data_IF_813724983059
#
_entry.id   IF_813724983059
#
_cell.length_a   1.000
_cell.length_b   1.000
_cell.length_c   1.000
_cell.angle_alpha   90.00
_cell.angle_beta   90.00
_cell.angle_gamma   90.00
#
_symmetry.space_group_name_H-M   'P 1'
#
loop_
_entity.id
_entity.type
_entity.pdbx_description
1 polymer ?
#
# COMPACT_ATOMS: atom_id res chain seq x y z
N UNK A 1 4.88 12.65 16.91
CA UNK A 1 3.86 11.31 16.36
C UNK A 1 5.45 10.67 15.19
N UNK A 2 5.18 9.11 15.37
CA UNK A 2 6.11 8.43 15.18
C UNK A 2 5.29 7.05 14.09
N UNK A 3 5.49 7.03 13.08
CA UNK A 3 4.86 6.17 11.54
C UNK A 3 5.54 4.94 11.55
N UNK A 4 5.18 4.09 11.92
CA UNK A 4 6.06 2.65 11.36
C UNK A 4 5.44 1.79 10.33
N UNK A 5 6.17 1.23 9.28
CA UNK A 5 5.62 0.48 8.10
C UNK A 5 5.66 -0.96 8.43
N UNK A 6 4.89 -1.84 8.15
CA UNK A 6 5.54 -2.92 8.93
C UNK A 6 5.00 -3.78 7.55
N UNK A 7 5.59 -4.95 7.24
CA UNK A 7 5.02 -6.19 6.64
C UNK A 7 3.88 -7.14 7.52
N UNK A 8 2.84 -6.73 7.25
CA UNK A 8 1.80 -8.12 7.98
C UNK A 8 2.06 -9.39 7.66
N UNK A 9 2.52 -10.44 8.50
CA UNK A 9 2.96 -11.73 8.08
C UNK A 9 1.10 -12.37 8.62
N UNK A 10 0.87 -12.11 10.00
CA UNK A 10 0.00 -12.57 10.88
C UNK A 10 -1.24 -11.71 11.18
N UNK A 11 -2.58 -11.50 11.30
CA UNK A 11 -2.95 -10.58 11.53
C UNK A 11 -3.86 -11.05 13.13
N UNK A 12 -3.47 -9.96 13.93
CA UNK A 12 -4.71 -9.76 15.30
C UNK A 12 -5.52 -9.56 15.17
N UNK A 13 -6.88 -9.87 16.27
CA UNK A 13 -7.79 -9.23 15.64
C UNK A 13 -7.82 -7.91 15.60
N UNK A 14 -7.18 -6.89 16.00
CA UNK A 14 -7.13 -5.52 16.14
C UNK A 14 -6.85 -5.09 14.45
N UNK A 15 -5.61 -6.72 14.03
CA UNK A 15 -5.37 -5.95 12.48
C UNK A 15 -6.44 -6.02 11.96
N UNK A 16 -7.27 -7.03 12.47
CA UNK A 16 -8.50 -7.57 11.58
C UNK A 16 -9.24 -6.66 10.89
N UNK A 17 -9.93 -5.59 12.31
CA UNK A 17 -10.71 -4.75 12.70
C UNK A 17 -10.33 -2.93 11.94
N UNK A 18 -8.74 -3.26 11.65
CA UNK A 18 -8.41 -1.87 10.94
C UNK A 18 -8.77 -2.11 9.78
N UNK A 19 -7.88 -3.54 9.31
CA UNK A 19 -8.10 -3.46 8.15
C UNK A 19 -9.92 -3.82 7.57
N UNK A 20 -10.15 -4.28 8.08
CA UNK A 20 -11.82 -3.77 7.66
C UNK A 20 -12.29 -2.46 7.71
N UNK A 21 -11.80 -1.40 8.54
CA UNK A 21 -12.17 -0.09 8.59
C UNK A 21 -11.62 0.79 7.08
N UNK A 22 -10.11 0.18 6.53
CA UNK A 22 -9.23 0.30 5.48
C UNK A 22 -9.84 0.12 4.26
N UNK A 23 -10.06 -1.43 4.67
CA UNK A 23 -10.98 -1.83 3.24
C UNK A 23 -12.52 -2.52 3.44
N UNK A 24 -13.58 -1.71 3.41
CA UNK A 24 -14.97 -2.10 3.86
C UNK A 24 -15.29 -3.43 2.50
N UNK A 25 -15.05 -3.32 1.73
CA UNK A 25 -15.38 -4.27 0.63
C UNK A 25 -14.32 -5.70 0.05
N UNK A 26 -13.29 -5.58 1.34
CA UNK A 26 -12.81 -7.01 1.27
C UNK A 26 -13.40 -7.86 3.25
N UNK A 27 -13.31 -8.86 2.89
CA UNK A 27 -13.65 -9.69 4.35
C UNK A 27 -12.27 -9.76 4.51
N UNK A 28 -11.48 -9.56 6.12
CA UNK A 28 -10.49 -9.95 6.55
C UNK A 28 -10.17 -11.12 6.68
N UNK A 29 -10.94 -12.24 6.49
CA UNK A 29 -11.04 -13.77 6.11
C UNK A 29 -10.33 -14.31 4.42
N UNK A 30 -10.87 -13.44 3.67
CA UNK A 30 -10.56 -13.30 2.46
C UNK A 30 -8.79 -12.70 1.93
N UNK A 31 -8.09 -12.25 2.95
CA UNK A 31 -6.44 -11.74 2.73
C UNK A 31 -5.72 -12.66 3.21
N UNK A 32 -5.16 -13.07 2.03
CA UNK A 32 -3.80 -13.67 2.54
C UNK A 32 -2.50 -13.19 2.12
N UNK A 33 -1.47 -13.80 3.02
CA UNK A 33 -0.42 -13.26 2.80
C UNK A 33 0.74 -14.41 2.58
N UNK A 34 1.92 -14.09 1.33
CA UNK A 34 2.86 -15.65 1.19
C UNK A 34 4.12 -14.68 0.74
N UNK A 35 4.81 -15.33 0.81
CA UNK A 35 6.04 -14.60 -0.18
C UNK A 35 6.26 -13.83 -1.28
N UNK A 36 4.93 -13.73 -2.07
CA UNK A 36 4.93 -13.18 -3.65
C UNK A 36 3.40 -12.53 -3.02
N UNK A 37 2.79 -12.14 -1.83
CA UNK A 37 1.63 -11.83 -1.53
C UNK A 37 1.37 -10.78 -0.61
N UNK A 38 1.84 -9.65 -0.67
CA UNK A 38 2.32 -9.25 0.98
C UNK A 38 1.42 -7.97 0.99
N UNK A 39 1.27 -7.51 2.71
CA UNK A 39 0.24 -6.23 2.77
C UNK A 39 1.64 -5.79 3.90
N UNK A 40 1.58 -4.68 3.31
CA UNK A 40 1.91 -3.87 4.09
C UNK A 40 1.16 -2.32 4.72
N UNK A 41 1.21 -2.00 5.63
CA UNK A 41 0.28 -1.24 6.69
C UNK A 41 1.24 -0.17 6.88
N UNK A 42 0.78 0.66 7.68
CA UNK A 42 1.15 2.42 8.15
C UNK A 42 0.94 1.98 9.80
N UNK A 43 1.41 2.09 10.45
CA UNK A 43 0.81 1.79 12.05
C UNK A 43 1.49 2.52 12.68
N UNK A 44 0.47 3.84 13.52
CA UNK A 44 0.43 4.84 14.85
C UNK A 44 -0.44 4.44 15.72
N UNK A 45 0.64 4.46 17.16
CA UNK A 45 -0.46 4.08 18.22
C UNK A 45 -0.78 3.10 18.08
N UNK A 46 -0.47 1.90 18.03
CA UNK A 46 -0.90 0.90 18.02
C UNK A 46 -2.49 0.39 16.93
N UNK A 47 -2.39 1.15 15.68
CA UNK A 47 -3.69 1.15 14.72
C UNK A 47 -3.19 1.44 13.52
N UNK A 48 -3.88 0.37 12.46
CA UNK A 48 -3.05 0.72 11.18
C UNK A 48 -4.01 1.71 10.90
N UNK A 49 -2.99 2.61 10.02
CA UNK A 49 -3.92 4.03 9.31
C UNK A 49 -3.87 3.99 7.74
N UNK A 50 -3.01 2.72 7.09
CA UNK A 50 -3.20 2.81 6.08
C UNK A 50 -2.54 1.48 5.32
N UNK A 51 -3.03 0.85 4.33
CA UNK A 51 -2.39 -0.39 3.72
C UNK A 51 -2.30 -0.43 2.21
N UNK A 52 -1.30 -1.53 1.99
CA UNK A 52 -1.51 -1.68 -0.17
C UNK A 52 -0.79 -3.09 0.18
N UNK A 53 -1.89 -4.06 -0.85
CA UNK A 53 -1.41 -4.79 -1.22
C UNK A 53 0.12 -4.94 -2.36
N UNK A 54 0.61 -5.62 -2.26
CA UNK A 54 2.06 -6.21 -3.15
C UNK A 54 1.68 -7.23 -3.69
N UNK A 55 2.03 -7.54 -4.40
CA UNK A 55 2.29 -8.76 -5.27
C UNK A 55 3.84 -8.90 -5.75
N UNK A 56 4.54 -10.15 -5.91
CA UNK A 56 5.84 -9.92 -6.41
C UNK A 56 5.97 -10.65 -7.21
N UNK A 57 6.45 -10.64 -8.35
CA UNK A 57 6.78 -11.79 -9.41
C UNK A 57 8.17 -11.83 -10.19
N UNK A 58 9.11 -12.66 -9.86
CA UNK A 58 10.72 -12.87 -10.27
C UNK A 58 11.03 -11.14 -9.60
N UNK A 59 11.07 -10.48 -10.63
CA UNK A 59 11.66 -9.23 -10.27
C UNK A 59 10.87 -8.12 -10.63
N UNK A 60 9.64 -8.51 -10.49
CA UNK A 60 8.40 -7.25 -10.65
C UNK A 60 7.68 -7.04 -9.70
N UNK A 61 7.48 -6.20 -9.63
CA UNK A 61 6.17 -5.92 -8.45
C UNK A 61 4.91 -5.04 -8.74
N UNK A 62 4.05 -5.65 -8.03
CA UNK A 62 2.86 -4.67 -8.48
C UNK A 62 2.31 -4.12 -6.93
N UNK A 63 1.74 -2.88 -7.10
CA UNK A 63 1.14 -2.34 -5.83
C UNK A 63 -0.40 -2.21 -6.39
N UNK A 64 -1.48 -2.21 -5.86
CA UNK A 64 -3.08 -2.07 -5.16
C UNK A 64 -3.41 -1.79 -4.36
N UNK A 65 -4.99 -1.50 -4.17
CA UNK A 65 -5.75 -1.39 -3.47
C UNK A 65 -4.65 -0.61 -1.95
N UNK A 66 -3.82 0.44 -2.45
CA UNK A 66 -3.53 1.56 -1.40
C UNK A 66 -4.69 2.33 -0.96
N UNK A 67 -4.87 2.44 0.76
CA UNK A 67 -5.83 3.45 0.82
C UNK A 67 -5.67 3.42 2.41
N UNK A 68 -5.45 4.87 2.60
CA UNK A 68 -5.35 5.63 3.67
C UNK A 68 -6.87 6.02 4.44
N UNK A 69 -7.03 5.61 5.68
CA UNK A 69 -8.16 6.16 6.40
C UNK A 69 -8.37 7.60 6.35
N UNK A 70 -9.80 7.72 6.07
CA UNK A 70 -9.91 9.38 5.78
C UNK A 70 -9.39 10.11 6.74
N UNK A 71 -8.85 10.15 7.99
CA UNK A 71 -8.90 10.61 8.95
C UNK A 71 -6.94 11.37 9.01
N UNK A 72 -6.83 10.95 8.38
CA UNK A 72 -4.93 10.78 8.03
C UNK A 72 -4.82 11.09 6.81
N UNK A 73 -5.45 11.34 6.12
CA UNK A 73 -5.22 11.17 4.29
C UNK A 73 -4.14 12.72 4.17
N UNK A 74 -4.09 13.85 5.52
CA UNK A 74 -3.22 15.01 5.08
C UNK A 74 -1.78 14.83 5.32
N UNK A 75 -1.41 14.02 5.91
CA UNK A 75 0.01 13.74 6.38
C UNK A 75 1.07 12.85 5.42
N UNK A 76 0.93 12.43 4.26
CA UNK A 76 1.27 11.72 3.25
C UNK A 76 1.53 10.44 3.58
N UNK A 77 0.86 9.82 4.74
CA UNK A 77 0.96 8.49 5.05
C UNK A 77 0.85 7.67 3.74
N UNK A 78 0.17 8.19 2.82
CA UNK A 78 0.54 7.03 1.59
C UNK A 78 1.65 6.96 0.84
N UNK A 79 1.75 7.82 0.83
CA UNK A 79 3.23 8.24 0.26
C UNK A 79 4.62 7.37 0.90
N UNK A 80 4.53 7.85 2.29
CA UNK A 80 5.51 7.24 3.13
C UNK A 80 5.67 5.52 2.76
N UNK A 81 4.18 5.43 2.80
CA UNK A 81 3.90 3.79 3.24
C UNK A 81 4.86 3.13 1.63
N UNK A 82 4.50 3.73 0.88
CA UNK A 82 4.92 3.45 -0.75
C UNK A 82 6.85 3.82 -0.92
N UNK A 83 6.53 4.48 -0.34
CA UNK A 83 8.36 4.84 -0.04
C UNK A 83 8.88 3.42 0.93
N UNK A 84 8.42 2.91 1.91
CA UNK A 84 9.20 2.49 2.60
C UNK A 84 8.80 0.55 1.88
N UNK A 85 7.76 0.55 1.12
CA UNK A 85 7.36 -0.56 0.70
C UNK A 85 8.66 -0.81 -0.51
N UNK A 86 8.82 0.47 -1.45
CA UNK A 86 10.07 -0.05 -2.57
C UNK A 86 11.28 -0.01 -1.63
N UNK A 87 11.74 0.63 -0.34
CA UNK A 87 13.15 0.38 -0.07
C UNK A 87 13.20 -1.00 0.51
N UNK A 88 12.21 -1.62 1.14
CA UNK A 88 12.08 -3.31 1.59
C UNK A 88 12.27 -4.01 0.87
N UNK A 89 12.38 -3.68 -0.54
CA UNK A 89 12.24 -4.80 -1.46
C UNK A 89 13.54 -3.91 -2.63
N UNK A 90 14.40 -4.43 -2.16
CA UNK A 90 15.64 -3.75 -3.38
C UNK A 90 15.65 -4.82 -4.71
N UNK A 91 15.50 -5.75 -4.35
CA UNK A 91 15.63 -6.89 -5.32
C UNK A 91 14.56 -6.48 -6.82
N UNK A 92 13.44 -5.64 -6.48
CA UNK A 92 12.28 -5.44 -7.40
C UNK A 92 12.86 -4.60 -8.66
N UNK A 93 12.98 -4.21 -9.57
CA UNK A 93 13.43 -3.86 -10.91
C UNK A 93 12.02 -2.78 -11.55
N UNK A 94 10.79 -3.69 -11.45
CA UNK A 94 9.61 -3.31 -12.29
C UNK A 94 8.63 -3.03 -10.88
N UNK A 95 8.15 -1.62 -10.82
CA UNK A 95 7.01 -1.38 -10.19
C UNK A 95 5.39 -1.55 -11.02
N UNK A 96 5.08 -1.69 -10.72
CA UNK A 96 4.04 -1.08 -11.44
C UNK A 96 2.57 -0.80 -10.37
N UNK A 97 2.22 0.86 -10.01
CA UNK A 97 0.85 0.74 -9.62
C UNK A 97 -0.79 0.86 -9.99
N UNK A 98 -1.66 -0.34 -10.00
CA UNK A 98 -2.91 -0.43 -10.84
C UNK A 98 -3.87 1.11 -10.25
N UNK A 99 -4.43 1.64 -11.50
CA UNK A 99 -5.16 2.98 -10.62
C UNK A 99 -6.70 2.35 -10.13
N UNK A 100 -7.35 1.29 -10.47
CA UNK A 100 -8.30 0.54 -10.11
C UNK A 100 -8.75 0.79 -8.71
N UNK A 101 -9.41 1.41 -8.17
CA UNK A 101 -9.74 1.33 -7.01
C UNK A 101 -9.20 2.80 -5.95
N UNK A 102 -8.75 3.87 -7.00
CA UNK A 102 -8.26 4.64 -6.18
C UNK A 102 -9.45 5.72 -6.28
N UNK A 103 -9.29 6.68 -5.46
CA UNK A 103 -10.29 7.22 -5.12
C UNK A 103 -9.96 8.58 -5.57
N UNK A 104 -9.02 9.07 -5.56
CA UNK A 104 -8.50 10.20 -5.99
C UNK A 104 -7.25 9.92 -7.08
N UNK A 105 -7.79 10.16 -8.42
CA UNK A 105 -6.35 9.85 -9.24
C UNK A 105 -5.50 10.90 -9.27
N UNK A 106 -5.85 12.26 -9.07
CA UNK A 106 -5.25 13.07 -9.37
C UNK A 106 -3.75 13.17 -8.16
N UNK A 107 -4.68 13.56 -6.91
CA UNK A 107 -3.77 12.91 -5.42
C UNK A 107 -2.65 11.78 -5.62
N UNK A 108 -3.27 10.85 -6.38
CA UNK A 108 -2.36 9.45 -6.38
C UNK A 108 -1.33 9.83 -7.56
N UNK A 109 -1.79 10.29 -8.90
CA UNK A 109 -0.80 10.99 -9.97
C UNK A 109 0.53 11.54 -9.13
N UNK A 110 0.08 12.61 -8.44
CA UNK A 110 1.11 13.37 -7.68
C UNK A 110 2.03 13.00 -6.62
N UNK A 111 1.83 11.83 -5.92
CA UNK A 111 2.37 11.22 -5.37
C UNK A 111 3.14 9.83 -5.91
N UNK A 112 3.00 9.21 -6.67
CA UNK A 112 3.23 8.77 -7.59
C UNK A 112 4.71 9.35 -8.78
N UNK A 113 3.88 10.38 -9.00
CA UNK A 113 5.54 11.03 -9.59
C UNK A 113 6.37 11.58 -8.74
N UNK A 114 6.23 11.87 -7.72
CA UNK A 114 7.22 12.30 -6.54
C UNK A 114 7.81 10.89 -6.41
N UNK A 115 7.50 9.77 -6.20
CA UNK A 115 8.42 8.38 -6.13
C UNK A 115 8.74 8.03 -7.52
N UNK A 116 8.76 8.79 -8.52
CA UNK A 116 9.32 8.33 -9.79
C UNK A 116 8.92 7.46 -10.29
N UNK A 117 7.64 7.13 -10.45
CA UNK A 117 6.53 6.71 -11.17
C UNK A 117 6.02 7.56 -12.64
N UNK A 118 5.91 7.03 -13.64
CA UNK A 118 5.53 7.62 -14.67
C UNK A 118 4.08 7.01 -15.01
N UNK A 119 3.04 8.26 -15.14
CA UNK A 119 1.72 7.85 -15.66
C UNK A 119 1.59 6.63 -16.93
N UNK A 120 1.06 5.95 -17.01
CA UNK A 120 0.50 4.60 -17.80
C UNK A 120 -0.75 5.07 -18.02
N UNK A 121 -1.23 3.83 -19.16
CA UNK A 121 -2.74 3.54 -19.22
C UNK A 121 -3.03 2.60 -18.30
N UNK A 122 -4.29 2.73 -17.41
CA UNK A 122 -4.05 2.18 -16.27
C UNK A 122 -3.86 2.01 -15.11
N UNK A 123 -2.35 2.94 -14.84
CA UNK A 123 -1.63 3.21 -13.65
C UNK A 123 -0.35 3.76 -13.51
N UNK A 124 0.45 3.55 -13.11
CA UNK A 124 1.87 4.26 -13.02
C UNK A 124 2.52 2.97 -13.04
N UNK A 125 4.05 3.24 -13.58
CA UNK A 125 5.06 2.17 -13.67
C UNK A 125 6.36 3.09 -13.41
N UNK A 126 6.99 2.26 -12.26
CA UNK A 126 8.70 2.75 -12.44
C UNK A 126 9.50 1.39 -12.80
N UNK A 127 10.38 2.03 -12.87
CA UNK A 127 11.81 1.09 -13.67
C UNK A 127 13.00 1.76 -12.99
#
# INVERSE_FOLDING_TARGET
>A
MKLTIIRLENFSDQDRIDLQKIWPEYSPSSLQVDDNHRIYAALFNERLLAAVRVTLSGTEGALDSLRVRGVTRRRGVGQYLLEEVLRNNPGVSCWWMADAGVEDRGVMATFMQALGFTAQKGGWEKR
#
